data_IF_332876015439
#
_entry.id   IF_332876015439
#
_cell.length_a   1.000
_cell.length_b   1.000
_cell.length_c   1.000
_cell.angle_alpha   90.00
_cell.angle_beta   90.00
_cell.angle_gamma   90.00
#
_symmetry.space_group_name_H-M   'P 1'
#
loop_
_entity.id
_entity.type
_entity.pdbx_description
1 polymer ?
#
# COMPACT_ATOMS: atom_id res chain seq x y z
N UNK A 1 14.72 9.12 -2.96
CA UNK A 1 14.03 10.02 -4.56
C UNK A 1 12.59 8.86 -4.40
N UNK A 2 11.54 9.61 -4.73
CA UNK A 2 10.25 8.84 -5.17
C UNK A 2 10.84 7.75 -6.47
N UNK A 3 9.94 6.73 -6.60
CA UNK A 3 10.37 5.45 -7.42
C UNK A 3 11.37 4.78 -7.46
N UNK A 4 12.42 5.20 -6.25
CA UNK A 4 13.51 4.35 -6.27
C UNK A 4 14.35 3.81 -4.68
N UNK A 5 13.43 4.80 -3.82
CA UNK A 5 13.00 4.03 -2.33
C UNK A 5 12.12 4.54 -1.89
N UNK A 6 12.34 3.83 -0.55
CA UNK A 6 11.63 4.63 1.16
C UNK A 6 11.63 4.67 2.35
N UNK A 7 12.51 5.70 3.05
CA UNK A 7 12.91 5.28 3.77
C UNK A 7 14.63 4.19 3.74
N UNK A 8 14.81 3.88 4.68
CA UNK A 8 16.28 3.18 4.46
C UNK A 8 16.16 2.16 3.16
N UNK A 9 14.97 1.57 2.46
CA UNK A 9 14.44 0.56 1.75
C UNK A 9 14.54 0.98 0.14
N UNK A 10 15.24 -0.02 -0.40
CA UNK A 10 15.47 0.99 -2.26
C UNK A 10 14.82 -0.62 -2.80
N UNK A 11 13.95 0.13 -4.01
CA UNK A 11 13.13 -0.90 -4.83
C UNK A 11 14.19 -1.21 -5.66
N UNK A 12 14.14 -2.97 -6.05
CA UNK A 12 15.14 -3.81 -6.67
C UNK A 12 16.07 -4.44 -5.37
N UNK A 13 15.87 -4.06 -3.90
CA UNK A 13 16.62 -4.79 -3.14
C UNK A 13 16.19 -6.80 -3.11
N UNK A 14 16.91 -6.84 -2.93
CA UNK A 14 16.20 -9.03 -1.81
C UNK A 14 15.74 -8.61 -0.99
N UNK A 15 15.40 -9.51 -0.62
CA UNK A 15 14.33 -9.83 0.57
C UNK A 15 15.21 -9.93 1.50
N UNK A 16 16.78 -10.72 1.67
CA UNK A 16 17.90 -10.35 2.45
C UNK A 16 18.17 -9.12 2.81
N UNK A 17 18.69 -8.50 1.90
CA UNK A 17 18.95 -7.07 2.11
C UNK A 17 18.18 -6.09 2.40
N UNK A 18 16.39 -6.25 2.27
CA UNK A 18 15.10 -5.42 2.96
C UNK A 18 14.83 -5.99 4.62
N UNK A 19 15.70 -7.20 5.05
CA UNK A 19 15.49 -7.48 6.37
C UNK A 19 16.77 -6.74 7.00
N UNK A 20 17.76 -6.87 6.22
CA UNK A 20 19.05 -6.11 6.76
C UNK A 20 19.02 -4.79 6.66
N UNK A 21 18.27 -4.32 5.85
CA UNK A 21 18.15 -2.45 6.43
C UNK A 21 16.72 -2.06 7.31
N UNK A 22 16.14 -3.32 7.77
CA UNK A 22 14.72 -2.81 8.95
C UNK A 22 15.64 -3.65 10.00
N UNK A 23 16.39 -3.32 10.69
CA UNK A 23 17.50 -4.33 11.99
C UNK A 23 16.65 -4.24 12.80
N UNK A 24 15.47 -3.52 12.91
CA UNK A 24 14.93 -3.39 14.20
C UNK A 24 13.32 -4.78 14.03
N UNK A 25 12.89 -5.01 12.73
CA UNK A 25 11.95 -5.59 12.21
C UNK A 25 12.53 -6.84 12.17
N UNK A 26 11.43 -8.08 12.56
CA UNK A 26 11.92 -9.37 12.19
C UNK A 26 10.92 -9.79 10.80
N UNK A 27 11.19 -10.36 9.69
CA UNK A 27 10.26 -11.31 8.66
C UNK A 27 9.33 -12.20 9.68
N UNK A 28 7.96 -11.88 9.62
CA UNK A 28 6.71 -13.02 10.44
C UNK A 28 6.71 -14.28 9.17
N UNK A 29 5.72 -13.69 8.68
CA UNK A 29 5.65 -14.83 7.23
C UNK A 29 5.33 -14.45 6.14
N UNK A 30 5.21 -15.14 4.79
CA UNK A 30 5.76 -15.07 3.66
C UNK A 30 4.15 -15.56 3.39
N UNK A 31 3.72 -14.91 2.11
CA UNK A 31 2.41 -15.54 1.59
C UNK A 31 2.22 -14.78 0.00
N UNK A 32 1.14 -15.38 -0.76
CA UNK A 32 1.05 -15.36 -1.96
C UNK A 32 0.60 -14.23 -2.00
N UNK A 33 0.91 -12.84 -2.32
CA UNK A 33 0.22 -11.62 -2.34
C UNK A 33 -1.22 -11.50 -3.54
N UNK A 34 -0.92 -11.88 -4.80
CA UNK A 34 -2.21 -12.00 -5.66
C UNK A 34 -2.73 -12.88 -6.13
N UNK A 35 -4.00 -13.67 -6.11
CA UNK A 35 -4.94 -14.43 -6.85
C UNK A 35 -4.49 -15.38 -8.42
N UNK A 36 -4.24 -14.12 -9.45
CA UNK A 36 -3.84 -13.65 -10.63
C UNK A 36 -2.04 -13.92 -10.65
N UNK A 37 -1.28 -13.48 -10.20
CA UNK A 37 0.33 -13.69 -10.32
C UNK A 37 0.77 -14.38 -9.15
N UNK A 38 0.62 -15.53 -9.11
CA UNK A 38 1.75 -16.51 -8.86
C UNK A 38 3.21 -16.53 -8.22
N UNK A 39 3.82 -15.12 -9.17
CA UNK A 39 4.85 -14.94 -8.87
C UNK A 39 5.26 -13.63 -7.59
N UNK A 40 4.14 -13.18 -7.73
CA UNK A 40 4.18 -12.16 -6.22
C UNK A 40 3.96 -12.18 -4.97
N UNK A 41 5.73 -12.54 -4.51
CA UNK A 41 6.11 -12.25 -3.19
C UNK A 41 5.71 -11.72 -1.86
N UNK A 42 4.23 -11.67 -1.05
CA UNK A 42 4.17 -10.88 -0.05
C UNK A 42 4.85 -11.43 1.43
N UNK A 43 5.73 -10.02 1.88
CA UNK A 43 6.42 -10.58 3.34
C UNK A 43 5.68 -9.52 4.17
N UNK A 44 5.49 -10.15 5.56
CA UNK A 44 5.00 -9.23 6.81
C UNK A 44 6.48 -9.15 7.61
N UNK A 45 6.66 -8.10 7.92
CA UNK A 45 8.21 -7.32 8.93
C UNK A 45 7.15 -7.04 9.65
N UNK A 46 7.53 -7.04 11.28
CA UNK A 46 7.34 -6.47 12.43
C UNK A 46 8.42 -6.48 13.68
N UNK A 47 7.93 -5.47 14.38
CA UNK A 47 9.23 -5.66 15.33
C UNK A 47 9.13 -5.90 16.56
N UNK A 48 9.20 -7.10 17.07
CA UNK A 48 8.91 -7.92 18.17
C UNK A 48 7.28 -8.15 18.47
N UNK A 49 6.32 -7.43 18.16
CA UNK A 49 5.11 -7.45 18.31
C UNK A 49 4.58 -8.49 17.37
N UNK A 50 3.47 -9.33 17.55
CA UNK A 50 3.03 -10.07 16.52
C UNK A 50 2.60 -9.51 15.06
N UNK A 51 1.71 -8.20 15.04
CA UNK A 51 1.70 -7.26 14.14
C UNK A 51 1.88 -6.76 13.38
N UNK A 52 1.82 -6.78 12.04
CA UNK A 52 2.83 -6.26 11.00
C UNK A 52 3.34 -4.87 10.93
N UNK A 53 4.60 -4.66 11.04
CA UNK A 53 4.77 -2.81 10.94
C UNK A 53 4.85 -2.68 9.21
N UNK A 54 5.24 -3.40 8.58
CA UNK A 54 5.38 -3.14 7.06
C UNK A 54 5.19 -4.69 6.65
N UNK A 55 4.64 -4.28 5.11
CA UNK A 55 4.18 -5.84 4.01
C UNK A 55 5.26 -4.72 2.98
N UNK A 56 6.44 -5.56 2.23
CA UNK A 56 6.77 -5.72 1.37
C UNK A 56 6.79 -6.45 0.32
N UNK A 57 6.00 -6.32 -1.36
CA UNK A 57 6.78 -7.06 -1.93
C UNK A 57 7.39 -7.28 -3.03
N UNK A 58 7.59 -8.76 -3.98
CA UNK A 58 8.63 -8.91 -4.38
C UNK A 58 7.93 -9.59 -5.71
N UNK A 59 8.95 -9.40 -6.84
CA UNK A 59 8.63 -10.00 -8.27
C UNK A 59 9.87 -10.46 -8.30
N UNK A 60 10.35 -11.57 -8.85
CA UNK A 60 11.30 -12.20 -9.33
C UNK A 60 12.90 -12.05 -8.22
N UNK A 61 12.48 -12.40 -6.98
CA UNK A 61 13.57 -11.72 -6.15
C UNK A 61 13.88 -10.58 -5.54
N UNK A 62 12.88 -9.50 -6.55
CA UNK A 62 13.44 -8.00 -6.19
C UNK A 62 12.39 -7.12 -5.46
N UNK A 63 12.50 -6.44 -4.62
CA UNK A 63 11.39 -5.79 -3.87
C UNK A 63 10.57 -4.36 -4.80
N UNK A 64 9.59 -4.66 -5.05
CA UNK A 64 8.50 -3.35 -6.39
C UNK A 64 7.68 -3.33 -5.32
N UNK A 65 7.45 -3.23 -4.12
CA UNK A 65 6.15 -2.36 -3.55
C UNK A 65 6.62 -2.61 -1.85
N UNK A 66 6.02 -1.45 -1.28
CA UNK A 66 5.95 -1.35 0.09
C UNK A 66 4.66 -0.43 0.51
N UNK A 67 4.20 -1.29 1.75
CA UNK A 67 3.18 -0.76 2.17
C UNK A 67 3.31 -0.67 3.77
N UNK A 68 3.19 0.51 4.43
CA UNK A 68 3.06 0.84 5.89
C UNK A 68 1.85 0.26 6.49
N UNK A 69 2.37 -0.41 7.95
CA UNK A 69 0.82 -0.59 8.73
C UNK A 69 0.39 0.98 8.82
N UNK A 70 -1.13 1.16 9.24
CA UNK A 70 -1.51 2.21 9.67
C UNK A 70 -1.13 2.75 11.69
N UNK A 71 -0.71 1.70 12.41
CA UNK A 71 -0.95 1.76 13.41
C UNK A 71 0.80 1.26 13.85
N UNK A 72 1.06 0.38 13.14
CA UNK A 72 2.41 -0.15 13.58
C UNK A 72 3.44 0.18 12.90
N UNK A 73 3.26 0.28 11.79
CA UNK A 73 4.16 1.33 10.76
C UNK A 73 4.97 2.41 10.83
N UNK A 74 6.06 2.53 9.93
CA UNK A 74 6.68 3.76 10.17
C UNK A 74 6.01 4.66 9.30
N UNK A 75 5.89 6.04 10.13
CA UNK A 75 5.54 7.07 9.39
C UNK A 75 6.22 7.68 8.13
N UNK A 76 5.32 7.32 7.54
CA UNK A 76 6.22 7.55 6.02
C UNK A 76 5.49 9.17 5.76
N UNK A 77 6.24 10.60 5.21
CA UNK A 77 6.15 11.54 4.91
C UNK A 77 6.13 11.63 3.67
N UNK A 78 5.24 12.80 2.97
CA UNK A 78 5.64 13.76 1.60
C UNK A 78 5.62 15.06 2.14
N UNK A 79 7.13 15.74 1.71
CA UNK A 79 7.01 16.91 2.27
C UNK A 79 7.27 17.71 3.16
N UNK A 80 7.34 16.69 4.31
CA UNK A 80 7.29 16.72 5.68
C UNK A 80 5.43 16.31 6.10
N UNK A 81 5.00 16.59 5.44
CA UNK A 81 3.22 15.85 5.94
C UNK A 81 3.30 14.40 6.28
N UNK A 82 2.76 14.02 7.52
CA UNK A 82 2.62 12.85 7.56
C UNK A 82 1.86 11.91 6.75
N UNK A 83 2.02 10.65 5.84
CA UNK A 83 1.00 9.78 5.22
C UNK A 83 0.08 8.61 6.37
N UNK A 84 0.89 7.86 7.46
CA UNK A 84 0.34 6.66 7.58
C UNK A 84 -0.17 7.56 9.25
N UNK A 85 -1.34 6.61 9.20
CA UNK A 85 -1.95 6.99 10.43
C UNK A 85 -3.12 8.04 10.19
N UNK A 86 -3.68 9.01 9.60
CA UNK A 86 -3.84 10.31 9.47
C UNK A 86 -5.41 10.03 9.05
N UNK A 87 -6.19 10.99 9.03
CA UNK A 87 -7.50 11.06 8.77
C UNK A 87 -7.70 11.26 7.32
N UNK A 88 -8.27 10.73 6.53
CA UNK A 88 -8.63 10.27 5.12
C UNK A 88 -8.85 11.51 4.55
N UNK A 89 -10.13 12.27 4.72
CA UNK A 89 -10.51 14.07 4.34
C UNK A 89 -9.08 14.53 4.53
N UNK A 90 -8.36 14.63 5.36
CA UNK A 90 -7.11 15.99 5.54
C UNK A 90 -6.37 15.23 4.40
N UNK A 91 -5.83 14.22 4.15
CA UNK A 91 -4.94 13.87 3.28
C UNK A 91 -5.04 13.95 1.61
N UNK A 92 -6.91 13.82 1.72
CA UNK A 92 -7.22 13.69 0.41
C UNK A 92 -6.63 15.50 -0.46
N UNK A 93 -7.87 16.59 0.91
CA UNK A 93 -7.29 17.82 1.08
C UNK A 93 -5.60 18.70 0.53
N UNK A 94 -5.15 17.37 1.14
CA UNK A 94 -3.55 17.67 0.73
C UNK A 94 -3.42 17.34 -0.14
N UNK A 95 -3.56 16.12 -0.83
CA UNK A 95 -3.20 15.76 -2.24
C UNK A 95 -3.69 16.71 -3.40
N UNK A 96 -5.16 17.54 -3.06
CA UNK A 96 -5.96 17.64 -3.99
C UNK A 96 -5.12 19.23 -4.06
N UNK A 97 -4.84 19.70 -2.99
CA UNK A 97 -4.00 20.95 -3.06
C UNK A 97 -2.72 20.94 -3.77
N UNK A 98 -2.00 20.23 -3.68
CA UNK A 98 -0.71 20.19 -4.30
C UNK A 98 -1.14 19.88 -6.08
N UNK A 99 -2.01 18.96 -5.67
CA UNK A 99 -2.34 19.13 -7.66
C UNK A 99 -3.05 20.35 -8.29
N UNK A 100 -3.97 21.16 -7.26
CA UNK A 100 -4.29 22.31 -7.98
C UNK A 100 -3.25 23.10 -7.68
N UNK A 101 -2.25 23.29 -7.60
CA UNK A 101 -0.89 23.77 -7.38
C UNK A 101 0.34 23.04 -8.87
N UNK A 102 -0.41 22.09 -9.47
CA UNK A 102 0.55 21.78 -10.37
C UNK A 102 1.55 21.22 -9.92
N UNK A 103 1.93 21.01 -8.35
CA UNK A 103 3.17 19.81 -7.91
C UNK A 103 3.42 19.07 -7.97
N UNK A 104 1.95 17.85 -8.53
CA UNK A 104 1.86 16.54 -8.76
C UNK A 104 0.66 16.52 -9.49
N UNK A 105 0.80 15.33 -10.50
CA UNK A 105 -0.71 14.78 -10.70
C UNK A 105 -1.36 13.54 -9.86
N UNK A 106 -2.55 14.05 -9.18
CA UNK A 106 -3.46 13.27 -8.50
C UNK A 106 -4.07 12.19 -9.31
N UNK A 107 -4.16 11.24 -9.06
CA UNK A 107 -4.98 9.84 -9.68
C UNK A 107 -5.62 9.48 -8.35
N UNK A 108 -7.00 9.21 -9.17
CA UNK A 108 -7.99 8.13 -8.46
C UNK A 108 -7.86 6.83 -9.18
N UNK A 109 -8.01 5.96 -8.26
CA UNK A 109 -8.49 4.25 -8.59
C UNK A 109 -9.15 4.35 -8.84
N UNK A 110 -10.28 3.19 -9.18
CA UNK A 110 -11.63 2.48 -9.63
C UNK A 110 -12.22 2.26 -7.96
N UNK A 111 -11.67 2.16 -6.88
CA UNK A 111 -11.94 2.21 -5.80
C UNK A 111 -11.60 3.06 -5.01
N UNK A 112 -11.67 4.27 -5.36
CA UNK A 112 -11.85 6.06 -5.04
C UNK A 112 -10.31 6.25 -4.30
N UNK A 113 -9.08 5.25 -4.02
CA UNK A 113 -8.05 5.94 -3.35
C UNK A 113 -7.26 7.05 -3.68
N UNK A 114 -6.97 7.86 -3.53
CA UNK A 114 -6.31 8.98 -4.35
C UNK A 114 -4.64 8.59 -4.31
N UNK A 115 -3.53 9.07 -4.83
CA UNK A 115 -2.75 8.64 -5.19
C UNK A 115 -2.05 9.49 -6.10
N UNK A 116 -0.77 9.14 -6.42
CA UNK A 116 0.22 10.20 -7.31
C UNK A 116 1.36 9.12 -8.25
N UNK A 117 0.71 9.01 -9.49
CA UNK A 117 1.57 7.53 -9.89
C UNK A 117 3.04 7.99 -10.12
N UNK A 118 3.30 9.57 -10.49
CA UNK A 118 5.01 10.20 -10.67
C UNK A 118 5.76 9.89 -9.38
N UNK A 119 5.32 9.63 -8.51
CA UNK A 119 5.73 9.13 -6.98
C UNK A 119 5.80 7.68 -6.56
N UNK A 120 4.44 7.35 -7.29
CA UNK A 120 4.36 5.62 -7.09
C UNK A 120 4.03 5.67 -5.46
N UNK A 121 2.83 6.66 -5.14
CA UNK A 121 2.05 6.52 -4.13
C UNK A 121 0.53 6.23 -4.44
N UNK A 122 0.45 5.29 -3.07
CA UNK A 122 -0.95 5.17 -3.03
C UNK A 122 -1.82 5.38 -1.85
N UNK A 123 -2.47 5.90 -1.47
CA UNK A 123 -3.68 6.22 0.10
C UNK A 123 -4.07 5.25 0.26
N UNK A 124 -4.38 3.75 1.18
CA UNK A 124 -5.21 3.20 1.36
C UNK A 124 -5.89 3.47 2.74
N UNK A 125 -6.87 2.28 3.17
CA UNK A 125 -7.42 2.71 4.28
C UNK A 125 -7.46 2.31 5.92
N UNK A 126 -7.22 1.98 6.78
CA UNK A 126 -7.06 0.91 7.47
C UNK A 126 -7.88 0.73 8.77
N UNK A 127 -8.48 0.03 9.15
CA UNK A 127 -9.25 -0.07 10.63
C UNK A 127 -8.35 0.08 11.80
N UNK A 128 -8.09 0.94 12.47
CA UNK A 128 -7.23 0.66 13.45
C UNK A 128 -8.25 0.81 14.97
N UNK A 129 -8.27 -0.15 15.87
CA UNK A 129 -9.30 0.44 16.75
C UNK A 129 -10.68 0.66 16.02
N UNK A 130 -10.91 1.74 16.45
CA UNK A 130 -12.81 2.68 16.75
C UNK A 130 -12.55 3.48 15.39
N UNK A 131 -11.52 3.42 14.55
CA UNK A 131 -11.03 4.64 13.56
C UNK A 131 -10.82 4.24 12.27
N UNK A 132 -11.08 4.53 10.99
CA UNK A 132 -10.74 4.67 9.86
C UNK A 132 -9.46 5.35 9.15
N UNK A 133 -8.30 5.04 9.23
CA UNK A 133 -7.04 5.68 9.26
C UNK A 133 -6.26 5.49 8.00
N UNK A 134 -5.52 6.26 7.54
CA UNK A 134 -4.81 6.03 6.15
C UNK A 134 -2.97 5.27 6.54
N UNK A 135 -3.09 4.32 5.31
CA UNK A 135 -1.80 3.94 5.04
C UNK A 135 -1.17 3.94 3.97
N UNK A 136 0.17 4.63 3.36
CA UNK A 136 0.66 4.53 2.47
C UNK A 136 0.78 3.40 1.84
N UNK A 137 1.35 3.17 0.43
CA UNK A 137 1.73 2.08 -0.28
C UNK A 137 2.20 2.66 -1.51
N UNK A 138 3.57 1.86 -1.47
CA UNK A 138 4.75 2.75 -1.81
C UNK A 138 5.58 1.57 -2.95
N UNK A 139 5.36 2.28 -4.21
CA UNK A 139 6.06 1.24 -5.15
C UNK A 139 7.01 1.81 -6.03
N UNK A 140 7.89 0.87 -6.45
CA UNK A 140 9.21 1.15 -7.45
C UNK A 140 8.68 1.21 -8.52
N UNK A 141 9.55 2.13 -9.77
CA UNK A 141 9.30 2.47 -10.94
C UNK A 141 8.69 1.91 -11.99
N UNK A 142 8.92 0.68 -11.68
CA UNK A 142 8.15 -0.10 -12.90
C UNK A 142 6.57 -0.88 -12.22
N UNK A 143 6.13 -0.35 -11.42
CA UNK A 143 5.05 -0.50 -10.65
C UNK A 143 4.07 0.77 -10.58
N UNK A 144 4.51 1.63 -11.35
CA UNK A 144 4.22 3.44 -10.71
C UNK A 144 3.19 3.64 -11.77
N UNK A 145 3.19 3.40 -12.90
CA UNK A 145 1.97 3.47 -14.16
C UNK A 145 0.77 3.02 -13.32
N UNK A 146 -0.10 3.90 -13.60
CA UNK A 146 -1.42 3.40 -12.88
C UNK A 146 -1.33 2.62 -11.82
N UNK A 147 -0.41 3.23 -10.83
CA UNK A 147 -0.38 2.57 -9.83
C UNK A 147 -1.81 2.65 -8.61
N UNK A 148 -2.56 3.64 -8.88
CA UNK A 148 -4.12 3.39 -8.12
C UNK A 148 -5.19 2.59 -8.46
N UNK A 149 -4.85 1.88 -10.12
CA UNK A 149 -5.69 1.03 -10.56
C UNK A 149 -5.51 -0.41 -10.21
N UNK A 150 -6.86 -0.51 -9.83
CA UNK A 150 -6.56 -2.31 -9.05
C UNK A 150 -7.18 -3.74 -9.66
N UNK A 151 -7.04 -2.86 -11.13
CA UNK A 151 -7.06 -3.40 -12.24
C UNK A 151 -6.40 -3.92 -13.45
N UNK A 152 -5.76 -2.73 -14.10
CA UNK A 152 -3.99 -2.26 -14.58
C UNK A 152 -3.20 -2.09 -14.01
N UNK A 153 -3.02 -1.74 -12.00
CA UNK A 153 -1.73 -1.60 -11.89
C UNK A 153 -1.33 -2.57 -11.12
N UNK A 154 -0.24 -3.19 -10.81
CA UNK A 154 0.66 -3.65 -10.48
C UNK A 154 0.96 -4.30 -8.55
N UNK A 155 -0.30 -3.43 -7.84
CA UNK A 155 -0.04 -3.42 -6.86
C UNK A 155 -1.06 -4.90 -6.67
N UNK A 156 -0.62 -5.59 -5.75
CA UNK A 156 -1.37 -7.21 -5.55
C UNK A 156 -3.02 -6.45 -5.13
N UNK A 157 -3.95 -7.95 -5.08
CA UNK A 157 -4.87 -7.40 -5.05
C UNK A 157 -5.18 -7.49 -3.84
N UNK A 158 -4.44 -8.61 -2.18
CA UNK A 158 -4.49 -8.25 -1.33
C UNK A 158 -4.60 -7.25 -0.37
N UNK A 159 -3.49 -5.84 -1.19
CA UNK A 159 -4.10 -4.41 -1.08
C UNK A 159 -5.03 -3.64 -1.10
N UNK A 160 -5.90 -4.14 -1.94
CA UNK A 160 -6.91 -3.80 -2.18
C UNK A 160 -8.30 -4.31 -1.42
N UNK A 161 -8.13 -5.22 -0.21
CA UNK A 161 -8.95 -5.96 -0.29
C UNK A 161 -9.20 -4.77 1.54
N UNK A 162 -10.24 -4.89 1.74
CA UNK A 162 -10.65 -4.47 3.12
C UNK A 162 -11.74 -2.94 2.74
N UNK A 163 -11.38 -1.75 3.59
CA UNK A 163 -11.90 -0.85 3.91
C UNK A 163 -11.61 0.05 2.05
N UNK A 164 -12.76 0.81 1.89
CA UNK A 164 -12.52 1.99 0.16
C UNK A 164 -12.72 3.02 0.49
N UNK A 165 -12.04 3.61 0.26
CA UNK A 165 -12.11 5.21 0.57
C UNK A 165 -13.41 5.86 0.14
N UNK A 166 -14.07 6.59 0.95
CA UNK A 166 -15.11 7.36 1.36
C UNK A 166 -15.64 7.91 0.11
N UNK A 167 -16.94 6.97 -0.60
CA UNK A 167 -17.65 8.16 -1.51
C UNK A 167 -19.04 8.04 -1.54
N UNK A 168 -19.90 8.40 -2.56
CA UNK A 168 -21.26 8.73 -2.28
C UNK A 168 -21.65 7.37 -2.51
N UNK A 169 -22.72 6.59 -2.35
CA UNK A 169 -23.22 5.44 -3.19
C UNK A 169 -22.51 4.19 -3.11
N UNK A 170 -20.72 4.50 -2.31
CA UNK A 170 -20.01 3.17 -2.76
C UNK A 170 -20.12 2.50 -1.77
N UNK A 171 -19.61 1.02 -1.67
CA UNK A 171 -19.85 0.24 -0.85
C UNK A 171 -18.18 0.71 0.19
N UNK A 172 -18.82 0.01 1.04
CA UNK A 172 -17.60 0.73 2.16
C UNK A 172 -16.50 -0.64 2.38
N UNK A 173 -16.70 -1.31 1.52
CA UNK A 173 -15.43 -2.38 1.76
C UNK A 173 -15.55 -3.38 0.45
N UNK A 174 -14.01 -3.50 0.02
CA UNK A 174 -13.80 -4.58 -0.59
C UNK A 174 -13.19 -6.05 -0.26
N UNK A 175 -13.75 -6.94 -0.87
CA UNK A 175 -15.49 -7.30 -1.68
C UNK A 175 -16.53 -6.80 -1.17
N UNK A 176 -17.42 -6.32 -1.59
CA UNK A 176 -18.97 -6.17 -0.89
C UNK A 176 -19.13 -7.73 -0.38
N UNK A 177 -20.62 -7.32 0.67
CA UNK A 177 -21.04 -8.33 0.98
C UNK A 177 -21.80 -8.72 0.00
N UNK A 178 -21.45 -10.40 -0.21
CA UNK A 178 -21.97 -11.62 -0.93
C UNK A 178 -21.70 -11.44 -2.52
N UNK A 179 -20.15 -10.60 -2.80
CA UNK A 179 -19.66 -10.34 -4.10
C UNK A 179 -18.85 -11.62 -4.22
N UNK A 180 -19.08 -12.20 -4.99
CA UNK A 180 -18.31 -13.40 -5.53
C UNK A 180 -17.46 -13.44 -6.29
N UNK A 181 -16.06 -13.55 -5.21
CA UNK A 181 -14.70 -13.42 -5.94
C UNK A 181 -14.21 -14.25 -7.26
N UNK A 182 -13.55 -14.27 -7.80
CA UNK A 182 -12.67 -15.59 -9.19
C UNK A 182 -11.52 -15.77 -8.26
N UNK A 183 -11.51 -15.87 -7.19
CA UNK A 183 -9.89 -15.83 -6.96
C UNK A 183 -9.50 -17.02 -6.45
N UNK A 184 -10.72 -18.29 -6.74
CA UNK A 184 -10.63 -19.88 -6.34
C UNK A 184 -10.34 -19.98 -5.32
N UNK A 185 -9.40 -20.96 -4.40
CA UNK A 185 -8.92 -21.35 -3.16
C UNK A 185 -7.90 -20.38 -2.62
N UNK A 186 -7.58 -18.82 -3.40
CA UNK A 186 -6.83 -17.87 -2.87
C UNK A 186 -7.57 -17.02 -1.55
N UNK A 187 -7.05 -16.64 -0.51
CA UNK A 187 -7.97 -15.82 0.66
C UNK A 187 -6.82 -14.43 0.76
N UNK A 188 -7.35 -13.44 0.62
CA UNK A 188 -6.66 -12.10 1.57
C UNK A 188 -5.65 -13.23 2.63
N UNK A 189 -4.39 -12.61 2.88
CA UNK A 189 -3.34 -12.95 4.14
C UNK A 189 -4.36 -11.97 5.03
N UNK A 190 -4.33 -10.51 4.80
CA UNK A 190 -5.25 -9.91 5.85
C UNK A 190 -6.20 -9.21 5.45
#
# INVERSE_FOLDING_TARGET
MPLEGVGPLWFGMRLAEVAAALPDLTALRRFQADPASRGTLGVEFASGRAEPAVRSYFVDDRLSCVAADAAHGPQVTLWGRQLTGCVPDDLERFLGHAHACEVVDVSYGPRGNPGVDGLGLVLRLQEVADRVVTRPVVVGRAWADRCTDDWEGAIPECEWVGRMWPGAGAPRSWPPPDHATHWGSWRPPF
#
